data_IF_282632537083
#
_entry.id   IF_282632537083
#
_cell.length_a   1.000
_cell.length_b   1.000
_cell.length_c   1.000
_cell.angle_alpha   90.00
_cell.angle_beta   90.00
_cell.angle_gamma   90.00
#
_symmetry.space_group_name_H-M   'P 1'
#
loop_
_entity.id
_entity.type
_entity.pdbx_description
1 polymer ?
#
# COMPACT_ATOMS: atom_id res chain seq x y z
N UNK A 1 -3.87 38.91 -17.95
CA UNK A 1 -4.80 39.61 -19.17
C UNK A 1 -6.25 39.04 -18.95
N UNK A 2 -7.12 40.09 -18.10
CA UNK A 2 -8.01 40.37 -17.83
C UNK A 2 -8.78 40.03 -19.67
N UNK A 3 -10.33 39.60 -19.13
CA UNK A 3 -10.67 39.69 -20.22
C UNK A 3 -10.96 41.16 -20.94
N UNK A 4 -11.43 41.85 -22.68
CA UNK A 4 -11.68 42.74 -22.36
C UNK A 4 -13.28 43.55 -21.86
N UNK A 5 -13.80 42.35 -21.65
CA UNK A 5 -15.33 43.02 -20.52
C UNK A 5 -15.46 43.45 -19.71
N UNK A 6 -13.97 42.98 -19.05
CA UNK A 6 -14.27 43.11 -17.26
C UNK A 6 -13.46 44.34 -17.05
N UNK A 7 -12.43 44.66 -18.48
CA UNK A 7 -12.02 46.36 -18.12
C UNK A 7 -12.42 47.45 -18.35
N UNK A 8 -13.69 47.25 -18.85
CA UNK A 8 -14.74 48.93 -19.46
C UNK A 8 -15.44 48.56 -17.90
N UNK A 9 -15.63 47.93 -17.28
CA UNK A 9 -16.59 47.81 -16.33
C UNK A 9 -16.00 47.89 -14.78
N UNK A 10 -14.45 47.62 -14.76
CA UNK A 10 -13.32 48.03 -13.79
C UNK A 10 -13.36 49.65 -13.84
N UNK A 11 -12.96 49.71 -15.19
CA UNK A 11 -12.72 51.50 -15.47
C UNK A 11 -13.90 52.67 -15.18
N UNK A 12 -15.14 51.94 -15.33
CA UNK A 12 -16.48 52.72 -15.13
C UNK A 12 -16.61 52.73 -13.37
N UNK A 13 -15.95 51.47 -12.25
CA UNK A 13 -16.02 51.40 -11.33
C UNK A 13 -15.14 52.55 -10.38
N UNK A 14 -13.83 52.30 -11.35
CA UNK A 14 -12.88 53.45 -10.64
C UNK A 14 -12.79 54.93 -10.72
N UNK A 15 -13.83 55.50 -12.11
CA UNK A 15 -14.08 56.45 -12.39
C UNK A 15 -15.12 56.97 -11.18
N UNK A 16 -16.79 56.13 -10.76
CA UNK A 16 -17.11 56.89 -9.64
C UNK A 16 -16.48 56.55 -8.36
N UNK A 17 -15.71 55.51 -7.95
CA UNK A 17 -15.00 55.59 -6.96
C UNK A 17 -13.58 56.64 -6.66
N UNK A 18 -13.44 57.67 -7.92
CA UNK A 18 -12.25 58.02 -7.41
C UNK A 18 -11.13 57.60 -7.37
N UNK A 19 -11.08 56.54 -7.28
CA UNK A 19 -9.47 55.85 -6.85
C UNK A 19 -9.30 55.09 -7.88
N UNK A 20 -7.99 55.22 -8.47
CA UNK A 20 -7.41 54.64 -9.65
C UNK A 20 -6.71 53.61 -9.15
N UNK A 21 -6.91 52.27 -9.90
CA UNK A 21 -5.81 51.03 -10.08
C UNK A 21 -4.69 51.12 -10.53
N UNK A 22 -3.77 51.76 -10.21
CA UNK A 22 -2.86 51.16 -11.63
C UNK A 22 -2.68 49.82 -11.29
N UNK A 23 -2.58 48.78 -12.32
CA UNK A 23 -2.00 47.57 -11.77
C UNK A 23 -0.35 47.57 -12.53
N UNK A 24 0.34 47.76 -11.45
CA UNK A 24 1.65 47.51 -11.72
C UNK A 24 2.04 46.70 -12.86
N UNK A 25 2.74 46.93 -13.57
CA UNK A 25 3.24 46.11 -14.49
C UNK A 25 4.01 44.75 -14.04
N UNK A 26 4.31 44.58 -12.98
CA UNK A 26 4.93 43.97 -11.96
C UNK A 26 4.02 42.62 -12.49
N UNK A 27 5.11 41.92 -12.61
CA UNK A 27 4.44 39.87 -12.98
C UNK A 27 3.90 39.59 -11.15
N UNK A 28 2.78 38.78 -11.76
CA UNK A 28 1.90 38.72 -10.06
C UNK A 28 3.16 37.69 -9.19
N UNK A 29 4.14 37.18 -9.21
CA UNK A 29 5.01 36.19 -8.91
C UNK A 29 6.10 37.28 -8.46
N UNK A 30 6.52 38.84 -9.15
CA UNK A 30 7.69 39.75 -8.55
C UNK A 30 6.84 39.81 -7.17
N UNK A 31 6.06 40.09 -6.72
CA UNK A 31 4.92 40.73 -5.25
C UNK A 31 6.60 40.29 -4.21
N UNK A 32 6.00 41.19 -3.36
CA UNK A 32 7.04 41.00 -2.42
C UNK A 32 6.65 39.85 -1.30
N UNK A 33 5.11 39.39 -1.31
CA UNK A 33 4.45 38.34 -0.45
C UNK A 33 4.44 37.14 -1.07
N UNK A 34 4.84 37.06 -2.27
CA UNK A 34 5.13 35.57 -3.55
C UNK A 34 6.76 35.47 -2.59
N UNK A 35 7.89 36.63 -3.14
CA UNK A 35 9.03 36.38 -2.69
C UNK A 35 9.22 35.48 -1.54
N UNK A 36 8.53 36.29 -0.55
CA UNK A 36 8.84 35.79 1.28
C UNK A 36 8.22 34.55 1.17
N UNK A 37 6.79 34.13 0.17
CA UNK A 37 6.47 32.60 0.28
C UNK A 37 7.27 31.86 -0.26
N UNK A 38 7.92 32.32 -1.37
CA UNK A 38 8.82 31.23 -2.02
C UNK A 38 10.12 30.94 -1.11
N UNK A 39 10.59 32.00 -0.59
CA UNK A 39 11.78 31.65 0.00
C UNK A 39 11.54 31.22 1.01
N UNK A 40 10.14 30.87 2.19
CA UNK A 40 10.12 30.27 2.97
C UNK A 40 9.99 28.80 2.39
N UNK A 41 9.82 28.25 1.23
CA UNK A 41 9.20 27.28 1.04
C UNK A 41 10.85 26.17 0.49
N UNK A 42 11.44 27.38 -0.16
CA UNK A 42 12.54 26.94 -0.38
C UNK A 42 13.70 27.08 0.97
N UNK A 43 13.40 27.31 2.07
CA UNK A 43 14.31 27.01 2.93
C UNK A 43 13.85 25.59 3.67
N UNK A 44 12.31 25.73 3.52
CA UNK A 44 11.77 24.43 4.59
C UNK A 44 11.90 22.74 3.78
N UNK A 45 12.26 23.31 2.47
CA UNK A 45 12.29 22.11 1.01
C UNK A 45 14.35 22.07 1.74
N UNK A 46 15.02 22.86 1.63
CA UNK A 46 16.48 22.85 1.81
C UNK A 46 16.82 21.76 3.37
N UNK A 47 15.90 22.62 4.87
CA UNK A 47 15.85 21.43 5.75
C UNK A 47 15.44 20.80 5.78
N UNK A 48 14.38 20.17 5.09
CA UNK A 48 14.18 18.50 4.85
C UNK A 48 14.99 18.32 3.83
N UNK A 49 15.79 18.30 3.02
CA UNK A 49 16.91 17.50 2.54
C UNK A 49 18.16 17.16 3.49
N UNK A 50 18.37 18.36 4.08
CA UNK A 50 19.44 18.34 5.18
C UNK A 50 19.53 17.12 5.98
N UNK A 51 18.01 17.04 6.55
CA UNK A 51 17.82 15.97 7.41
C UNK A 51 17.93 14.91 6.91
N UNK A 52 17.13 14.65 5.62
CA UNK A 52 16.81 13.75 4.91
C UNK A 52 17.11 13.72 3.11
N UNK A 53 18.31 13.17 2.87
CA UNK A 53 18.30 13.65 1.82
C UNK A 53 17.47 12.23 0.62
N UNK A 54 16.83 12.37 -0.33
CA UNK A 54 16.13 11.32 -0.85
C UNK A 54 16.81 10.66 -2.04
N UNK A 55 18.39 11.34 -2.46
CA UNK A 55 19.13 11.44 -3.64
C UNK A 55 20.02 10.75 -2.77
N UNK A 56 20.21 9.29 -3.58
CA UNK A 56 21.45 8.69 -3.40
C UNK A 56 22.57 8.88 -3.85
N UNK A 57 23.63 9.18 -2.69
CA UNK A 57 24.99 9.78 -3.47
C UNK A 57 25.66 10.02 -4.58
N UNK A 58 25.50 8.18 -5.74
CA UNK A 58 26.06 7.16 -6.49
C UNK A 58 24.87 7.26 -7.46
N UNK A 59 23.82 7.79 -7.23
CA UNK A 59 22.91 7.72 -8.61
C UNK A 59 23.05 8.78 -9.45
N UNK A 60 22.37 8.37 -10.88
CA UNK A 60 22.72 9.43 -11.99
C UNK A 60 21.19 8.96 -12.77
N UNK A 61 20.10 8.61 -12.00
CA UNK A 61 19.01 7.99 -12.54
C UNK A 61 18.01 9.17 -11.94
N UNK A 62 17.21 9.94 -13.22
CA UNK A 62 16.22 10.56 -12.79
C UNK A 62 14.69 10.30 -12.13
N UNK A 63 15.24 10.27 -11.09
CA UNK A 63 14.11 9.55 -10.01
C UNK A 63 13.14 10.53 -9.45
N UNK A 64 11.92 9.80 -9.40
CA UNK A 64 10.59 10.91 -8.82
C UNK A 64 10.34 10.94 -7.16
N UNK A 65 10.94 12.07 -6.82
CA UNK A 65 11.14 12.27 -5.09
C UNK A 65 10.07 11.58 -4.49
N UNK A 66 8.91 11.58 -4.87
CA UNK A 66 7.44 11.07 -4.33
C UNK A 66 7.35 9.74 -4.27
N UNK A 67 7.42 9.06 -5.60
CA UNK A 67 7.26 7.47 -5.37
C UNK A 67 8.97 6.87 -5.45
N UNK A 68 9.93 7.54 -5.46
CA UNK A 68 11.02 6.55 -5.53
C UNK A 68 10.99 5.83 -6.83
N UNK A 69 10.28 5.89 -8.08
CA UNK A 69 10.06 5.46 -9.52
C UNK A 69 10.91 6.15 -9.93
N UNK A 70 12.31 5.31 -10.82
CA UNK A 70 13.33 5.94 -11.86
C UNK A 70 12.44 6.16 -13.01
N UNK A 71 12.81 7.05 -13.80
CA UNK A 71 12.88 7.65 -15.18
C UNK A 71 12.69 6.52 -15.87
N UNK A 72 12.32 6.50 -16.97
CA UNK A 72 12.12 5.71 -18.11
C UNK A 72 13.55 6.86 -19.21
N UNK A 73 14.67 6.19 -20.11
CA UNK A 73 15.98 7.37 -20.83
C UNK A 73 14.89 7.92 -21.46
N UNK A 74 13.85 7.96 -22.01
CA UNK A 74 12.96 8.64 -22.41
C UNK A 74 12.56 10.45 -21.71
N UNK A 75 12.13 10.13 -20.47
CA UNK A 75 12.53 11.01 -20.40
C UNK A 75 13.35 12.19 -19.73
N UNK A 76 13.22 13.09 -20.04
CA UNK A 76 14.52 14.29 -19.96
C UNK A 76 13.62 15.31 -18.75
N UNK A 77 12.83 15.22 -18.55
CA UNK A 77 12.80 16.69 -17.49
C UNK A 77 13.28 17.57 -17.20
N UNK A 78 14.59 17.10 -16.46
CA UNK A 78 15.87 17.50 -15.74
C UNK A 78 16.56 18.56 -16.90
N UNK A 79 16.08 18.29 -18.08
CA UNK A 79 17.01 19.27 -19.48
C UNK A 79 15.91 20.30 -19.98
N UNK A 80 14.76 20.22 -19.08
CA UNK A 80 13.92 21.69 -19.56
C UNK A 80 13.96 22.80 -19.70
N UNK A 81 15.01 23.33 -18.93
CA UNK A 81 15.81 24.62 -19.41
C UNK A 81 16.59 24.42 -20.77
N UNK A 82 17.05 24.00 -21.22
CA UNK A 82 17.59 23.68 -22.72
C UNK A 82 16.65 23.48 -23.43
N UNK A 83 15.44 22.40 -23.11
CA UNK A 83 14.45 22.60 -24.23
C UNK A 83 13.67 23.69 -24.71
N UNK A 84 13.54 24.21 -23.36
CA UNK A 84 12.64 25.59 -23.26
C UNK A 84 13.72 26.71 -24.19
N UNK A 85 15.20 26.67 -24.22
CA UNK A 85 15.42 27.42 -24.94
C UNK A 85 15.54 26.86 -26.73
N UNK A 86 16.39 25.81 -26.71
CA UNK A 86 16.16 25.91 -28.43
C UNK A 86 14.30 26.10 -28.52
N UNK A 87 12.93 25.82 -27.86
CA UNK A 87 12.21 26.34 -28.63
C UNK A 87 12.06 27.47 -28.64
N UNK A 88 12.43 28.46 -28.09
CA UNK A 88 12.43 30.20 -28.19
C UNK A 88 13.61 30.46 -29.69
N UNK A 89 15.13 29.64 -29.58
CA UNK A 89 15.71 29.80 -30.51
C UNK A 89 14.82 29.91 -32.00
N UNK A 90 13.78 28.46 -31.81
CA UNK A 90 13.28 28.50 -33.10
C UNK A 90 11.67 29.03 -33.30
N UNK A 91 11.58 29.92 -32.45
CA UNK A 91 10.34 31.37 -32.60
C UNK A 91 11.29 32.47 -33.11
N UNK A 92 12.13 32.72 -33.11
CA UNK A 92 13.43 33.83 -33.04
C UNK A 92 12.83 33.76 -34.79
N UNK A 93 13.07 35.33 -35.42
CA UNK A 93 12.50 35.62 -36.44
C UNK A 93 11.27 34.91 -37.20
N UNK A 94 10.45 33.90 -36.36
CA UNK A 94 8.61 33.90 -36.86
C UNK A 94 7.74 34.84 -36.51
N UNK A 95 6.66 34.52 -37.39
CA UNK A 95 5.94 35.37 -37.27
C UNK A 95 4.53 34.67 -36.33
N UNK A 96 3.89 35.11 -35.51
CA UNK A 96 3.03 34.66 -34.24
C UNK A 96 2.24 33.56 -34.53
N UNK A 97 1.65 34.05 -35.81
CA UNK A 97 0.64 33.29 -36.50
C UNK A 97 0.87 32.04 -37.10
N UNK A 98 2.27 31.91 -37.81
CA UNK A 98 2.70 30.77 -38.87
C UNK A 98 3.64 29.73 -37.64
N UNK A 99 4.16 30.19 -36.09
CA UNK A 99 4.39 29.08 -35.46
C UNK A 99 3.62 27.99 -34.63
N UNK A 100 3.57 26.98 -35.05
CA UNK A 100 2.72 25.73 -34.66
C UNK A 100 3.79 24.90 -33.08
N UNK A 101 3.37 25.02 -32.23
CA UNK A 101 3.86 24.25 -31.23
C UNK A 101 3.64 22.59 -30.99
N UNK A 102 4.78 22.29 -31.50
CA UNK A 102 4.38 20.39 -31.32
C UNK A 102 4.81 19.81 -30.14
N UNK A 103 3.85 18.54 -29.95
CA UNK A 103 4.28 18.08 -28.44
C UNK A 103 5.47 17.41 -28.77
N UNK A 104 6.13 16.77 -29.80
CA UNK A 104 7.26 16.48 -30.17
C UNK A 104 8.42 16.89 -29.47
N UNK A 105 8.24 18.19 -29.95
CA UNK A 105 9.41 19.32 -29.25
C UNK A 105 9.30 19.58 -27.47
N UNK A 106 7.86 19.12 -26.73
CA UNK A 106 8.22 19.25 -25.63
C UNK A 106 8.69 18.24 -24.59
N UNK A 107 9.25 18.64 -23.19
CA UNK A 107 10.08 17.59 -22.92
C UNK A 107 8.75 16.58 -22.48
N UNK A 108 9.39 15.56 -22.60
CA UNK A 108 8.84 13.83 -21.90
C UNK A 108 8.57 13.95 -20.42
N UNK A 109 7.55 13.97 -19.77
CA UNK A 109 7.70 13.25 -18.51
C UNK A 109 6.84 11.98 -18.19
N UNK A 110 7.77 12.27 -16.76
CA UNK A 110 6.73 10.93 -16.14
C UNK A 110 5.51 10.94 -16.26
N UNK A 111 4.47 9.86 -17.36
CA UNK A 111 3.54 10.02 -17.06
C UNK A 111 3.47 8.46 -17.25
N UNK A 112 2.09 7.85 -16.28
CA UNK A 112 2.10 6.52 -16.16
C UNK A 112 1.44 5.86 -17.45
N UNK A 113 2.15 5.96 -17.97
CA UNK A 113 2.36 4.79 -19.41
C UNK A 113 2.10 3.72 -19.56
N UNK A 114 0.61 2.60 -19.83
CA UNK A 114 0.48 1.47 -19.79
C UNK A 114 0.68 1.25 -21.58
N UNK A 115 2.26 1.02 -21.52
CA UNK A 115 3.07 0.85 -22.70
C UNK A 115 2.43 -0.80 -23.53
N UNK A 116 1.75 -0.94 -24.70
CA UNK A 116 1.88 -2.53 -25.20
C UNK A 116 2.19 -1.96 -26.78
N UNK A 117 3.51 -3.01 -26.77
CA UNK A 117 4.49 -3.11 -28.15
C UNK A 117 3.27 -3.88 -29.15
N UNK A 118 3.07 -2.88 -30.14
CA UNK A 118 2.29 -3.74 -31.19
C UNK A 118 3.22 -3.49 -32.44
N UNK A 119 3.79 -4.48 -33.04
CA UNK A 119 4.49 -4.14 -34.07
C UNK A 119 5.98 -3.31 -34.37
N UNK A 120 6.47 -3.66 -32.97
CA UNK A 120 7.29 -2.75 -32.93
C UNK A 120 7.29 -0.84 -31.89
N UNK A 121 6.34 -1.14 -32.61
CA UNK A 121 5.62 0.22 -31.70
C UNK A 121 5.06 0.79 -30.55
N UNK A 122 5.29 1.48 -29.65
CA UNK A 122 4.91 1.53 -28.42
C UNK A 122 3.41 2.65 -28.55
N UNK A 123 2.64 1.54 -28.36
CA UNK A 123 1.44 2.72 -28.19
C UNK A 123 0.65 2.53 -26.82
N UNK A 124 0.16 3.93 -26.50
CA UNK A 124 -0.91 3.73 -25.03
C UNK A 124 -1.61 3.06 -25.28
N UNK A 125 -2.59 2.16 -24.48
CA UNK A 125 -3.76 1.68 -24.95
C UNK A 125 -4.33 1.60 -23.68
N UNK A 126 -5.56 2.51 -23.60
CA UNK A 126 -6.50 2.61 -21.92
C UNK A 126 -7.16 0.75 -22.47
N UNK A 127 -7.19 -0.07 -21.78
CA UNK A 127 -8.02 -1.19 -21.83
C UNK A 127 -9.19 -1.05 -21.62
N UNK A 128 -10.39 0.31 -20.79
CA UNK A 128 -11.33 0.31 -20.81
C UNK A 128 -12.07 0.70 -22.38
N UNK A 129 -10.92 1.71 -22.75
CA UNK A 129 -11.24 2.44 -24.20
C UNK A 129 -11.37 1.32 -24.96
N UNK A 130 -10.49 0.22 -24.76
CA UNK A 130 -10.41 -0.68 -26.36
C UNK A 130 -11.28 -1.38 -25.99
N UNK A 131 -12.15 -1.87 -24.96
CA UNK A 131 -12.85 -2.88 -24.88
C UNK A 131 -14.67 -1.97 -24.95
N UNK A 132 -14.37 -0.70 -24.62
CA UNK A 132 -15.36 0.04 -25.81
C UNK A 132 -15.51 0.12 -26.83
N UNK A 133 -14.37 0.34 -27.28
CA UNK A 133 -14.17 0.43 -28.83
C UNK A 133 -14.45 -0.71 -29.75
N UNK A 134 -14.01 -2.32 -29.19
CA UNK A 134 -14.27 -3.12 -29.55
C UNK A 134 -16.11 -3.95 -29.28
N UNK A 135 -16.54 -4.06 -28.42
CA UNK A 135 -17.82 -3.94 -28.06
C UNK A 135 -18.66 -2.97 -29.38
N UNK A 136 -18.46 -1.80 -29.66
CA UNK A 136 -18.70 -1.20 -30.41
C UNK A 136 -18.82 -1.34 -32.04
N UNK A 137 -17.40 -1.82 -32.34
CA UNK A 137 -17.23 -2.09 -33.48
C UNK A 137 -17.84 -3.88 -33.60
N UNK A 138 -17.76 -4.47 -32.80
CA UNK A 138 -18.27 -6.12 -33.08
C UNK A 138 -19.65 -5.91 -32.95
N UNK A 139 -20.64 -5.18 -32.55
CA UNK A 139 -21.42 -4.76 -33.04
C UNK A 139 -22.86 -4.89 -34.26
N UNK A 140 -21.18 -4.40 -35.32
CA UNK A 140 -21.75 -3.86 -36.68
C UNK A 140 -20.97 -5.05 -37.13
N UNK A 141 -20.28 -5.94 -36.81
CA UNK A 141 -19.50 -7.12 -37.78
C UNK A 141 -19.92 -8.62 -37.41
N UNK A 142 -20.39 -8.59 -36.39
CA UNK A 142 -21.34 -9.96 -35.61
C UNK A 142 -22.66 -9.46 -35.40
N UNK A 143 -23.26 -10.67 -36.41
CA UNK A 143 -24.84 -10.42 -35.94
C UNK A 143 -25.60 -11.09 -34.71
N UNK A 144 -24.39 -11.83 -33.63
CA UNK A 144 -25.18 -12.29 -32.40
C UNK A 144 -23.48 -12.07 -31.31
N UNK A 145 -23.92 -11.01 -30.72
CA UNK A 145 -22.59 -10.47 -30.02
C UNK A 145 -22.03 -11.03 -29.07
N UNK A 146 -23.02 -12.43 -28.46
CA UNK A 146 -22.06 -13.67 -27.78
C UNK A 146 -21.11 -14.44 -28.38
N UNK A 147 -20.96 -14.15 -29.59
CA UNK A 147 -19.81 -14.79 -30.63
C UNK A 147 -18.05 -13.64 -29.78
N UNK A 148 -18.60 -12.26 -29.69
CA UNK A 148 -17.20 -11.44 -29.23
C UNK A 148 -17.12 -11.96 -27.78
N UNK A 149 -18.01 -13.21 -26.71
CA UNK A 149 -17.22 -12.87 -25.73
C UNK A 149 -16.40 -14.32 -25.38
N UNK A 150 -16.80 -14.98 -26.83
CA UNK A 150 -15.35 -16.18 -26.99
C UNK A 150 -14.21 -16.01 -27.16
N UNK A 151 -13.94 -14.64 -27.29
CA UNK A 151 -12.60 -14.23 -27.71
C UNK A 151 -12.13 -13.56 -26.06
N UNK A 152 -11.20 -13.58 -25.81
CA UNK A 152 -10.78 -12.73 -24.38
C UNK A 152 -10.48 -11.12 -24.84
N UNK A 153 -11.55 -10.25 -24.92
CA UNK A 153 -11.39 -9.14 -25.76
C UNK A 153 -10.55 -8.10 -24.25
N UNK A 154 -9.61 -8.35 -23.50
CA UNK A 154 -8.80 -7.58 -22.22
C UNK A 154 -7.79 -8.50 -22.28
N UNK A 155 -6.86 -7.57 -22.43
CA UNK A 155 -5.09 -8.02 -22.17
C UNK A 155 -5.21 -8.83 -20.97
N UNK A 156 -5.99 -8.98 -19.97
CA UNK A 156 -5.88 -9.34 -18.71
C UNK A 156 -7.52 -10.03 -18.87
N UNK A 157 -7.43 -11.44 -17.58
CA UNK A 157 -8.79 -12.86 -17.54
C UNK A 157 -9.65 -11.37 -16.49
N UNK A 158 -10.49 -11.08 -16.57
CA UNK A 158 -11.26 -9.84 -15.52
C UNK A 158 -11.82 -10.76 -14.83
N UNK A 159 -12.27 -12.52 -14.64
CA UNK A 159 -12.22 -13.10 -13.73
C UNK A 159 -10.64 -13.61 -12.55
N UNK A 160 -10.09 -13.41 -13.07
CA UNK A 160 -8.88 -13.94 -12.10
C UNK A 160 -8.11 -12.29 -11.61
N UNK A 161 -8.32 -11.03 -12.53
CA UNK A 161 -7.90 -9.94 -12.39
C UNK A 161 -8.89 -8.59 -12.23
N UNK A 162 -8.60 -7.93 -11.03
CA UNK A 162 -9.27 -6.76 -11.12
C UNK A 162 -9.25 -5.96 -12.01
N UNK A 163 -9.37 -4.41 -12.14
CA UNK A 163 -9.01 -3.50 -13.42
C UNK A 163 -7.79 -2.96 -13.85
N UNK A 164 -7.41 -2.86 -12.67
CA UNK A 164 -5.65 -2.48 -12.11
C UNK A 164 -4.40 -3.49 -12.60
N UNK A 165 -4.96 -4.67 -12.95
CA UNK A 165 -4.47 -5.60 -13.46
C UNK A 165 -3.84 -6.80 -12.17
N UNK A 166 -4.53 -6.84 -10.97
CA UNK A 166 -3.93 -7.08 -10.07
C UNK A 166 -4.80 -8.42 -10.10
N UNK A 167 -4.15 -9.74 -9.37
CA UNK A 167 -5.01 -11.05 -8.63
C UNK A 167 -6.26 -10.47 -8.07
N UNK A 168 -7.65 -11.07 -7.86
CA UNK A 168 -8.49 -11.10 -7.45
C UNK A 168 -8.40 -11.94 -5.80
N UNK A 169 -8.66 -11.39 -5.13
CA UNK A 169 -8.53 -11.82 -3.50
C UNK A 169 -9.76 -12.94 -3.71
N UNK A 170 -9.46 -14.28 -2.96
CA UNK A 170 -10.64 -15.62 -2.06
C UNK A 170 -11.52 -14.32 -1.14
N UNK A 171 -12.32 -14.86 -0.62
CA UNK A 171 -12.87 -14.38 0.29
C UNK A 171 -12.80 -15.06 1.27
N UNK A 172 -11.44 -14.99 2.29
CA UNK A 172 -11.14 -15.88 2.87
C UNK A 172 -11.40 -15.24 4.44
N UNK A 173 -12.31 -13.78 4.53
CA UNK A 173 -12.83 -13.93 5.92
C UNK A 173 -14.25 -14.35 6.10
N UNK A 174 -14.46 -14.49 5.08
CA UNK A 174 -16.00 -15.26 5.01
C UNK A 174 -15.61 -16.66 5.74
N UNK A 175 -14.83 -17.05 4.94
CA UNK A 175 -14.76 -18.64 5.84
C UNK A 175 -14.04 -18.47 7.26
N UNK A 176 -13.58 -17.80 8.07
CA UNK A 176 -13.49 -17.89 9.00
C UNK A 176 -14.81 -17.50 9.94
N UNK A 177 -15.85 -16.65 9.53
CA UNK A 177 -17.25 -16.52 9.82
C UNK A 177 -18.09 -17.39 9.67
N UNK A 178 -17.99 -18.43 8.61
CA UNK A 178 -18.88 -19.06 8.81
C UNK A 178 -18.35 -20.63 9.89
N UNK A 179 -16.87 -20.98 9.79
CA UNK A 179 -16.78 -21.56 10.77
C UNK A 179 -17.10 -21.12 12.09
N UNK A 180 -17.26 -19.95 12.71
CA UNK A 180 -17.63 -19.23 13.88
C UNK A 180 -19.00 -19.44 14.20
N UNK A 181 -19.94 -19.29 12.88
CA UNK A 181 -21.36 -20.01 12.76
C UNK A 181 -21.16 -21.17 13.45
N UNK A 182 -20.54 -22.23 12.87
CA UNK A 182 -21.11 -23.41 12.92
C UNK A 182 -21.03 -23.96 14.18
N UNK A 183 -20.78 -22.84 15.60
CA UNK A 183 -21.06 -23.07 16.86
C UNK A 183 -19.62 -23.54 17.45
N UNK A 184 -19.52 -24.19 19.18
CA UNK A 184 -18.78 -24.89 19.71
C UNK A 184 -17.27 -24.42 19.82
N UNK A 185 -16.94 -23.35 18.85
CA UNK A 185 -15.35 -22.83 18.60
C UNK A 185 -14.53 -21.92 19.59
N UNK A 186 -16.27 -21.00 20.19
CA UNK A 186 -15.82 -20.31 21.56
C UNK A 186 -15.38 -20.40 22.46
N UNK A 187 -14.70 -19.66 23.41
CA UNK A 187 -14.30 -19.45 24.38
C UNK A 187 -14.42 -18.11 25.25
N UNK A 188 -14.02 -17.66 27.01
CA UNK A 188 -13.86 -16.27 27.14
C UNK A 188 -12.71 -16.77 27.81
N UNK A 189 -12.26 -14.75 27.91
CA UNK A 189 -10.64 -14.69 28.38
C UNK A 189 -10.54 -15.07 30.39
N UNK A 190 -12.08 -15.86 30.79
CA UNK A 190 -11.75 -16.38 31.96
C UNK A 190 -12.03 -17.88 32.23
N UNK A 191 -11.87 -18.53 30.91
CA UNK A 191 -11.47 -19.84 30.85
C UNK A 191 -10.10 -20.21 30.47
N UNK A 192 -9.12 -19.09 30.26
CA UNK A 192 -7.74 -19.02 30.47
C UNK A 192 -7.41 -19.59 31.63
N UNK A 193 -6.16 -20.57 31.48
CA UNK A 193 -5.12 -21.07 32.48
C UNK A 193 -4.48 -19.96 33.68
N UNK A 194 -3.44 -20.14 34.39
CA UNK A 194 -3.26 -19.24 35.08
C UNK A 194 -1.93 -18.93 34.63
N UNK A 195 -1.55 -19.83 33.63
CA UNK A 195 0.26 -19.54 33.37
C UNK A 195 -0.14 -19.81 31.67
N UNK A 196 0.01 -18.39 31.10
CA UNK A 196 -0.30 -18.01 29.55
C UNK A 196 0.73 -17.69 28.70
N UNK A 197 1.08 -18.19 27.55
CA UNK A 197 2.07 -16.77 27.12
C UNK A 197 1.54 -16.54 25.69
N UNK A 198 1.78 -15.06 25.27
CA UNK A 198 0.95 -14.49 24.33
C UNK A 198 2.25 -14.67 23.00
N UNK A 199 1.83 -15.06 21.92
CA UNK A 199 2.29 -15.10 20.53
C UNK A 199 1.88 -13.87 19.68
N UNK A 200 2.45 -13.13 19.15
CA UNK A 200 1.77 -12.22 18.36
C UNK A 200 2.58 -12.02 16.86
N UNK A 201 1.38 -12.20 16.26
CA UNK A 201 1.64 -11.34 14.64
C UNK A 201 2.39 -9.70 14.60
N UNK A 202 3.13 -9.93 13.92
CA UNK A 202 3.68 -8.66 14.60
C UNK A 202 3.52 -7.94 12.92
N UNK A 203 2.68 -8.73 12.02
CA UNK A 203 2.45 -7.81 10.81
C UNK A 203 0.96 -7.20 11.53
N UNK A 204 -0.01 -8.15 12.14
CA UNK A 204 -0.62 -7.89 13.16
C UNK A 204 -0.90 -6.37 13.74
N UNK A 205 0.38 -6.60 14.54
CA UNK A 205 0.57 -5.61 15.88
C UNK A 205 1.14 -4.17 14.81
N UNK A 206 1.74 -4.10 13.65
CA UNK A 206 1.98 -3.21 13.21
C UNK A 206 1.41 -1.63 12.62
N UNK A 207 -0.16 -2.63 12.19
CA UNK A 207 -1.42 -1.91 11.91
C UNK A 207 -2.04 -1.33 12.95
N UNK A 208 -2.12 -1.59 14.64
CA UNK A 208 -2.97 -1.92 15.34
C UNK A 208 -2.53 -0.22 15.88
N UNK A 209 -1.90 0.67 16.44
CA UNK A 209 -0.45 1.81 17.25
C UNK A 209 -1.00 2.92 15.93
N UNK A 210 -1.67 4.26 15.88
CA UNK A 210 -1.59 5.16 15.70
C UNK A 210 -0.63 5.59 16.26
N UNK A 211 0.27 6.20 14.66
CA UNK A 211 1.29 7.55 15.20
C UNK A 211 1.08 8.95 15.75
N UNK A 212 1.16 8.95 16.52
CA UNK A 212 0.60 10.34 16.85
C UNK A 212 1.44 11.52 15.41
N UNK A 213 1.07 12.53 15.57
CA UNK A 213 1.81 13.75 14.79
C UNK A 213 2.66 14.62 15.47
N UNK A 214 4.20 14.02 14.18
CA UNK A 214 5.33 14.98 14.84
C UNK A 214 6.21 14.31 15.95
N UNK A 215 5.58 12.78 16.68
CA UNK A 215 6.49 11.98 17.04
C UNK A 215 7.70 11.48 16.59
N UNK A 216 8.76 11.28 17.09
CA UNK A 216 10.23 10.71 17.05
C UNK A 216 9.87 8.91 16.40
N UNK A 217 10.24 8.44 16.18
CA UNK A 217 10.60 6.83 15.94
C UNK A 217 10.60 6.31 17.05
N UNK A 218 11.57 6.52 17.87
CA UNK A 218 11.58 6.28 19.37
C UNK A 218 10.23 6.44 20.10
N UNK A 219 9.70 7.31 20.09
CA UNK A 219 8.47 7.93 20.86
C UNK A 219 7.38 6.63 20.19
N UNK A 220 7.40 6.30 18.99
CA UNK A 220 6.61 5.33 17.82
C UNK A 220 6.87 4.22 18.39
N UNK A 221 8.30 3.70 18.54
CA UNK A 221 8.28 2.28 19.03
C UNK A 221 8.02 2.25 20.45
N UNK A 222 8.48 3.32 21.48
CA UNK A 222 7.69 2.91 22.65
C UNK A 222 6.47 2.62 23.11
N UNK A 223 5.72 3.47 22.25
CA UNK A 223 4.08 3.06 22.28
C UNK A 223 3.64 1.94 21.88
N UNK A 224 4.67 1.22 21.00
CA UNK A 224 4.32 -0.64 20.96
C UNK A 224 4.89 -1.30 21.73
N UNK A 225 5.81 -0.85 22.68
CA UNK A 225 6.50 -1.68 23.56
C UNK A 225 5.51 -1.54 25.13
N UNK A 226 5.04 -0.29 25.69
CA UNK A 226 3.75 0.07 26.46
C UNK A 226 2.77 -0.92 26.41
N UNK A 227 2.46 -1.01 24.74
CA UNK A 227 1.02 -0.91 24.15
C UNK A 227 1.36 -2.91 24.80
N UNK A 228 2.44 -3.22 24.22
CA UNK A 228 2.34 -4.83 24.48
C UNK A 228 3.41 -5.54 26.00
N UNK A 229 3.32 -4.60 26.89
CA UNK A 229 3.76 -4.48 28.22
C UNK A 229 2.44 -4.46 28.63
N UNK A 230 2.06 -3.65 28.55
CA UNK A 230 0.66 -3.00 29.55
C UNK A 230 -0.65 -4.47 29.20
N UNK A 231 -0.44 -5.22 28.13
CA UNK A 231 -1.66 -6.01 27.59
C UNK A 231 -0.97 -7.55 27.85
N UNK A 232 -0.12 -7.79 27.16
CA UNK A 232 0.48 -8.94 27.05
C UNK A 232 2.13 -9.58 28.18
N UNK A 233 2.37 -8.33 28.48
CA UNK A 233 3.83 -8.73 29.93
C UNK A 233 4.65 -8.95 29.23
N UNK A 234 5.65 -10.29 28.72
CA UNK A 234 6.76 -10.58 28.47
C UNK A 234 6.10 -11.83 26.46
N UNK A 235 5.78 -11.10 25.85
CA UNK A 235 5.24 -11.37 24.78
C UNK A 235 6.12 -12.43 23.66
N UNK A 236 5.93 -13.27 22.92
CA UNK A 236 6.82 -13.28 22.02
C UNK A 236 6.46 -12.87 21.02
N UNK A 237 6.84 -12.13 19.70
CA UNK A 237 6.21 -11.26 18.41
C UNK A 237 7.30 -11.85 17.65
N UNK A 238 6.92 -12.44 16.53
CA UNK A 238 7.21 -12.75 15.37
C UNK A 238 6.80 -12.20 13.65
N UNK A 239 7.53 -11.07 13.38
CA UNK A 239 7.13 -10.39 12.29
C UNK A 239 8.02 -11.12 11.02
N UNK A 240 7.09 -10.54 9.90
CA UNK A 240 7.77 -10.75 8.65
C UNK A 240 9.15 -10.02 8.26
N UNK A 241 9.69 -11.24 7.44
CA UNK A 241 10.92 -9.90 6.58
C UNK A 241 10.66 -9.78 5.29
N UNK A 242 11.13 -8.55 5.24
CA UNK A 242 10.54 -7.66 3.27
C UNK A 242 12.55 -8.00 2.98
N UNK A 243 12.91 -9.08 2.46
CA UNK A 243 14.09 -9.33 1.33
C UNK A 243 14.05 -8.19 0.49
N UNK A 244 15.08 -8.08 -0.29
CA UNK A 244 15.24 -7.28 -1.51
C UNK A 244 14.81 -8.14 -2.65
N UNK A 245 15.03 -9.70 -2.51
CA UNK A 245 14.60 -10.67 -3.14
C UNK A 245 13.09 -10.58 -3.86
N UNK A 246 12.72 -11.12 -4.68
CA UNK A 246 11.04 -11.06 -5.63
C UNK A 246 10.38 -12.16 -4.26
N UNK A 247 9.53 -11.68 -3.60
CA UNK A 247 8.83 -13.00 -2.89
C UNK A 247 7.35 -13.48 -3.47
N UNK A 248 7.13 -14.78 -2.89
CA UNK A 248 5.80 -15.24 -3.47
C UNK A 248 4.37 -14.04 -2.87
N UNK A 249 4.57 -13.28 -1.84
CA UNK A 249 3.95 -11.85 -1.45
C UNK A 249 4.26 -10.79 -1.96
N UNK A 250 4.69 -10.47 -3.17
CA UNK A 250 5.37 -9.55 -3.77
C UNK A 250 4.11 -8.59 -4.24
N UNK A 251 3.14 -9.47 -4.73
CA UNK A 251 1.55 -8.83 -5.54
C UNK A 251 1.11 -8.70 -4.31
N UNK A 252 1.01 -9.54 -3.34
CA UNK A 252 -0.06 -8.83 -2.13
C UNK A 252 0.33 -7.59 -1.30
N UNK A 253 1.70 -7.68 -1.21
CA UNK A 253 1.96 -6.00 -0.59
C UNK A 253 1.77 -5.41 -1.44
N UNK A 254 2.01 -5.26 -2.76
CA UNK A 254 1.69 -4.41 -4.17
C UNK A 254 0.03 -3.48 -3.41
N UNK A 255 -0.90 -4.98 -3.73
CA UNK A 255 -2.07 -4.36 -3.70
C UNK A 255 -2.27 -3.97 -2.25
N UNK A 256 -1.78 -4.32 -1.24
CA UNK A 256 -2.08 -3.73 0.39
C UNK A 256 -1.54 -2.27 0.17
N UNK A 257 -0.80 -2.04 -0.61
CA UNK A 257 0.04 -0.59 -0.54
C UNK A 257 -1.25 0.43 -1.79
N UNK A 258 -2.16 -0.29 -2.34
CA UNK A 258 -3.00 0.23 -3.54
C UNK A 258 -2.01 1.13 -4.33
N UNK A 259 -0.89 1.14 -5.07
CA UNK A 259 0.30 1.82 -6.14
C UNK A 259 0.23 2.61 -5.25
N UNK A 260 0.50 3.15 -3.35
CA UNK A 260 0.97 3.96 -2.90
C UNK A 260 2.78 3.65 -2.56
N UNK A 261 3.54 4.13 -3.60
CA UNK A 261 4.82 4.39 -3.51
C UNK A 261 5.23 5.04 -2.92
N UNK A 262 7.04 4.75 -2.09
CA UNK A 262 7.33 4.92 -1.26
C UNK A 262 9.01 5.41 -1.16
N UNK A 263 9.99 6.25 -1.27
CA UNK A 263 11.09 6.27 -1.32
C UNK A 263 11.72 5.58 -0.14
N UNK A 264 12.91 4.60 -0.18
CA UNK A 264 13.67 4.40 0.64
C UNK A 264 14.19 5.21 1.87
N UNK A 265 13.92 5.83 3.06
CA UNK A 265 14.73 6.67 3.56
C UNK A 265 15.34 6.22 4.88
N UNK A 266 16.73 6.68 5.27
CA UNK A 266 17.34 6.34 5.86
C UNK A 266 17.34 7.18 7.60
N UNK A 267 16.67 6.55 8.54
CA UNK A 267 16.15 7.17 9.68
C UNK A 267 16.69 6.19 10.85
N UNK A 268 17.24 7.33 11.88
CA UNK A 268 17.50 7.28 13.25
C UNK A 268 16.53 7.31 14.37
N UNK A 269 16.47 6.77 15.26
CA UNK A 269 15.52 7.30 16.73
C UNK A 269 15.10 8.15 16.76
N UNK A 270 15.71 9.31 16.95
CA UNK A 270 15.27 10.60 17.41
C UNK A 270 15.01 11.15 16.23
N UNK A 271 14.74 11.12 14.54
CA UNK A 271 14.27 11.72 13.69
C UNK A 271 12.99 11.93 14.24
N UNK A 272 12.18 12.85 13.81
CA UNK A 272 10.93 12.93 13.81
C UNK A 272 9.71 12.49 12.48
N UNK A 273 8.65 11.71 12.85
CA UNK A 273 8.31 10.88 11.44
C UNK A 273 7.16 11.83 11.24
N UNK A 274 7.92 12.97 9.92
CA UNK A 274 6.94 13.38 9.22
C UNK A 274 5.48 12.88 8.27
N UNK A 275 6.16 11.65 8.02
CA UNK A 275 5.28 10.75 7.25
C UNK A 275 4.08 10.21 7.81
N UNK A 276 2.87 9.91 6.74
CA UNK A 276 1.88 9.14 7.08
C UNK A 276 2.57 7.30 7.04
N UNK A 277 1.43 6.81 8.66
CA UNK A 277 2.34 5.48 8.36
C UNK A 277 2.14 4.06 7.36
N UNK A 278 1.09 4.37 6.94
CA UNK A 278 0.81 3.71 5.77
C UNK A 278 1.79 4.18 4.41
N UNK A 279 2.39 5.27 4.04
CA UNK A 279 3.24 5.49 3.28
C UNK A 279 4.92 5.05 3.55
N UNK A 280 4.79 5.43 4.85
CA UNK A 280 6.59 4.60 5.59
C UNK A 280 6.00 2.96 5.33
N UNK A 281 5.43 1.86 5.68
CA UNK A 281 5.12 0.96 5.57
C UNK A 281 4.78 0.54 4.10
N UNK A 282 4.63 1.39 3.30
CA UNK A 282 4.20 0.77 1.92
C UNK A 282 5.98 0.44 0.79
N UNK A 283 7.07 0.94 1.66
CA UNK A 283 8.39 0.89 0.67
C UNK A 283 8.81 -0.22 1.75
N UNK A 284 9.34 -1.21 1.09
CA UNK A 284 9.98 -2.83 1.84
C UNK A 284 10.86 -2.49 2.96
N UNK A 285 11.91 -1.72 2.16
CA UNK A 285 13.02 -0.87 3.07
C UNK A 285 12.85 -0.25 4.05
N UNK A 286 12.15 0.20 4.19
CA UNK A 286 11.66 1.59 5.42
C UNK A 286 10.63 0.26 6.57
N UNK A 287 10.04 -0.47 5.75
CA UNK A 287 9.22 -1.79 6.68
C UNK A 287 10.12 -2.50 7.89
N UNK A 288 10.96 -2.39 6.87
CA UNK A 288 12.27 -3.93 7.43
C UNK A 288 13.03 -3.14 8.44
N UNK A 289 13.82 -1.94 8.17
CA UNK A 289 14.46 -0.98 8.95
C UNK A 289 13.47 -0.54 9.97
N UNK A 290 12.15 -0.06 9.94
CA UNK A 290 11.28 0.01 10.93
C UNK A 290 11.06 -1.19 12.26
N UNK A 291 10.95 -2.57 11.72
CA UNK A 291 10.75 -3.70 12.31
C UNK A 291 12.03 -3.89 13.06
N UNK A 292 13.40 -3.97 12.48
CA UNK A 292 14.38 -3.96 13.36
C UNK A 292 14.58 -3.16 14.01
N UNK A 293 13.94 -1.98 14.34
CA UNK A 293 14.02 -0.40 15.19
C UNK A 293 13.16 -1.03 16.14
N UNK A 294 11.89 -1.12 15.67
CA UNK A 294 10.95 -1.66 16.94
C UNK A 294 11.44 -3.20 17.48
N UNK A 295 11.91 -4.11 16.83
CA UNK A 295 12.42 -5.39 17.71
C UNK A 295 13.57 -5.26 18.43
N UNK A 296 14.38 -4.33 18.44
CA UNK A 296 15.57 -3.91 19.26
C UNK A 296 14.71 -3.79 20.18
N UNK A 297 13.86 -2.78 20.49
CA UNK A 297 13.06 -1.93 21.82
C UNK A 297 12.45 -3.11 22.42
N UNK A 298 11.65 -3.80 21.42
CA UNK A 298 10.92 -4.94 22.29
C UNK A 298 11.98 -5.75 23.46
N UNK A 299 12.91 -6.16 22.43
CA UNK A 299 13.97 -7.06 22.97
C UNK A 299 14.29 -6.55 24.88
N UNK A 300 14.47 -5.15 24.59
CA UNK A 300 15.12 -4.55 25.62
C UNK A 300 14.15 -4.82 26.59
N UNK A 301 12.72 -4.78 26.61
CA UNK A 301 12.01 -5.39 27.66
C UNK A 301 11.97 -6.67 28.45
N UNK A 302 12.44 -7.87 27.79
CA UNK A 302 12.43 -8.93 27.64
C UNK A 302 11.50 -10.00 26.92
N UNK A 303 10.72 -9.39 26.01
CA UNK A 303 10.40 -9.87 25.13
C UNK A 303 10.80 -10.56 24.02
N UNK A 304 10.46 -11.56 23.58
CA UNK A 304 11.11 -12.80 22.03
C UNK A 304 10.54 -12.10 21.23
N UNK A 305 11.71 -11.86 20.32
CA UNK A 305 11.19 -11.21 19.24
C UNK A 305 12.42 -12.15 17.75
N UNK A 306 11.29 -12.66 17.19
CA UNK A 306 11.93 -13.59 15.58
C UNK A 306 11.19 -13.16 14.34
N UNK A 307 12.20 -13.19 13.79
CA UNK A 307 12.00 -12.71 12.51
C UNK A 307 11.97 -13.61 11.23
N UNK A 308 10.76 -14.02 10.77
CA UNK A 308 10.93 -15.03 9.70
C UNK A 308 11.69 -14.28 8.45
N UNK A 309 11.91 -15.41 7.33
CA UNK A 309 12.63 -14.99 6.36
C UNK A 309 12.31 -14.82 4.69
N UNK A 310 10.56 -14.94 5.12
CA UNK A 310 9.77 -14.07 4.21
C UNK A 310 8.31 -14.38 4.90
N UNK A 311 7.74 -14.80 4.87
CA UNK A 311 6.14 -15.02 5.42
C UNK A 311 6.35 -15.54 6.62
N UNK A 312 5.72 -14.73 8.09
CA UNK A 312 5.60 -14.99 8.69
C UNK A 312 4.62 -16.34 9.24
N UNK A 313 3.50 -16.06 8.69
CA UNK A 313 2.41 -17.43 9.30
C UNK A 313 2.93 -18.71 9.37
N UNK A 314 3.74 -19.27 9.04
CA UNK A 314 3.87 -20.53 9.59
C UNK A 314 4.75 -20.80 10.71
N UNK A 315 6.00 -19.18 11.26
CA UNK A 315 6.91 -19.62 12.50
C UNK A 315 6.09 -19.01 13.30
N UNK A 316 4.86 -18.33 13.21
CA UNK A 316 3.82 -18.00 14.14
C UNK A 316 2.93 -19.07 14.83
N UNK A 317 2.82 -20.20 13.82
CA UNK A 317 2.44 -21.13 14.05
C UNK A 317 3.24 -22.03 14.82
N UNK A 318 4.47 -22.64 14.25
CA UNK A 318 4.99 -23.21 15.18
C UNK A 318 5.55 -22.85 16.30
N UNK A 319 5.90 -21.53 16.24
CA UNK A 319 5.99 -20.44 17.40
C UNK A 319 5.21 -20.56 18.73
N UNK A 320 3.76 -20.64 18.58
CA UNK A 320 2.66 -20.97 19.05
C UNK A 320 2.57 -22.70 19.55
N UNK A 321 3.13 -23.73 18.66
CA UNK A 321 2.77 -24.98 18.93
C UNK A 321 3.63 -25.55 19.80
N UNK A 322 4.67 -24.86 19.55
CA UNK A 322 5.86 -25.08 20.20
C UNK A 322 5.62 -24.91 22.11
N UNK A 323 5.33 -23.48 22.30
CA UNK A 323 5.19 -23.29 23.64
C UNK A 323 4.13 -23.95 23.80
N UNK A 324 2.68 -24.44 23.52
CA UNK A 324 1.82 -25.11 23.63
C UNK A 324 2.35 -26.45 24.31
N UNK A 325 3.23 -27.04 24.16
CA UNK A 325 3.88 -28.29 24.31
C UNK A 325 4.03 -28.14 26.40
N UNK A 326 3.68 -26.91 26.91
CA UNK A 326 4.68 -26.83 28.70
C UNK A 326 3.18 -25.99 29.09
N UNK A 327 2.93 -24.96 27.95
CA UNK A 327 1.69 -23.43 28.76
C UNK A 327 0.60 -23.35 28.06
N UNK A 328 -0.10 -23.10 28.30
CA UNK A 328 -0.95 -22.31 27.38
C UNK A 328 -0.54 -21.19 26.68
N UNK A 329 -1.44 -21.40 25.01
CA UNK A 329 -1.13 -20.39 24.05
C UNK A 329 -2.33 -19.54 23.63
N UNK A 330 -1.91 -18.26 23.93
CA UNK A 330 -2.97 -16.93 23.43
C UNK A 330 -2.11 -16.56 21.62
N UNK A 331 -2.36 -16.92 20.43
CA UNK A 331 -2.25 -16.04 19.63
C UNK A 331 -3.21 -15.07 19.22
N UNK A 332 -2.38 -13.87 19.10
CA UNK A 332 -2.72 -12.58 18.59
C UNK A 332 -2.57 -12.36 17.64
N UNK A 333 -3.33 -12.44 16.72
CA UNK A 333 -3.51 -11.85 15.15
C UNK A 333 -4.62 -11.90 14.25
N UNK A 334 -5.29 -11.75 13.16
CA UNK A 334 -6.46 -11.60 12.02
C UNK A 334 -6.59 -12.28 11.22
N UNK A 335 -5.59 -12.22 10.70
CA UNK A 335 -5.86 -13.85 9.22
C UNK A 335 -6.09 -15.00 9.51
N UNK A 336 -6.98 -14.93 8.32
CA UNK A 336 -8.02 -16.65 8.22
C UNK A 336 -6.75 -17.68 8.40
N UNK A 337 -5.91 -17.55 7.82
CA UNK A 337 -4.98 -18.22 6.91
C UNK A 337 -3.84 -19.15 8.63
N UNK A 338 -4.07 -17.67 9.65
CA UNK A 338 -3.39 -18.47 10.79
C UNK A 338 -4.45 -19.36 11.51
N UNK A 339 -5.27 -19.03 11.61
CA UNK A 339 -6.49 -20.24 12.38
C UNK A 339 -6.70 -21.33 11.70
N UNK A 340 -6.57 -21.48 10.01
CA UNK A 340 -7.03 -22.61 9.36
C UNK A 340 -4.90 -23.76 9.53
N UNK A 341 -4.13 -23.32 9.91
CA UNK A 341 -2.72 -23.52 9.84
C UNK A 341 -2.67 -24.00 11.62
N UNK A 342 -2.92 -23.15 12.76
CA UNK A 342 -3.51 -23.61 13.66
C UNK A 342 -4.33 -24.80 14.08
N UNK A 343 -5.48 -25.08 13.81
CA UNK A 343 -6.21 -26.12 13.14
C UNK A 343 -5.69 -27.54 12.51
N UNK A 344 -4.97 -27.43 11.54
CA UNK A 344 -4.16 -28.30 11.05
C UNK A 344 -2.99 -28.79 11.50
N UNK A 345 -2.51 -28.25 12.19
CA UNK A 345 -1.12 -28.27 12.50
C UNK A 345 -1.22 -29.23 14.40
N UNK A 346 -2.44 -28.26 14.77
CA UNK A 346 -2.54 -28.81 16.39
C UNK A 346 -2.93 -30.25 16.96
N UNK A 347 -1.85 -30.59 17.65
CA UNK A 347 -2.09 -31.69 18.26
C UNK A 347 -2.77 -31.82 19.65
N UNK A 348 -3.80 -32.77 19.69
CA UNK A 348 -4.81 -32.78 21.08
C UNK A 348 -3.93 -32.86 22.36
N UNK A 349 -3.06 -33.64 22.56
CA UNK A 349 -2.05 -34.26 23.37
C UNK A 349 -1.56 -32.89 24.04
N UNK A 350 -1.01 -31.61 23.11
CA UNK A 350 -0.61 -30.69 24.19
C UNK A 350 -1.55 -30.01 24.85
N UNK A 351 -0.94 -28.69 25.56
CA UNK A 351 -2.05 -27.44 26.10
C UNK A 351 -2.56 -26.18 25.01
N UNK A 352 -3.48 -25.96 25.81
CA UNK A 352 -4.64 -25.00 25.08
C UNK A 352 -4.01 -23.76 24.07
N UNK A 353 -3.96 -24.01 22.48
CA UNK A 353 -4.23 -23.08 21.82
C UNK A 353 -5.59 -22.23 22.02
N UNK A 354 -5.12 -20.67 22.31
CA UNK A 354 -6.51 -19.93 21.97
C UNK A 354 -5.64 -19.00 20.75
N UNK A 355 -6.81 -18.89 20.01
CA UNK A 355 -6.86 -17.72 18.95
C UNK A 355 -7.60 -16.82 18.88
N UNK A 356 -6.71 -14.68 19.07
CA UNK A 356 -8.63 -13.94 19.03
C UNK A 356 -7.45 -12.66 18.19
N UNK A 357 -8.46 -11.76 18.31
CA UNK A 357 -7.98 -10.69 17.21
C UNK A 357 -9.10 -10.00 18.71
N UNK A 358 -7.97 -9.14 19.26
CA UNK A 358 -8.44 -7.54 19.60
C UNK A 358 -9.03 -6.77 18.97
N UNK A 359 -10.46 -6.49 19.35
CA UNK A 359 -11.23 -5.15 18.47
C UNK A 359 -10.36 -4.18 18.48
N UNK A 360 -10.59 -2.95 17.32
CA UNK A 360 -10.00 -2.13 17.55
C UNK A 360 -10.70 -0.79 18.87
N UNK A 361 -10.14 -0.19 19.71
CA UNK A 361 -9.66 0.70 20.72
C UNK A 361 -11.09 1.45 20.54
N UNK A 362 -11.93 1.33 19.82
CA UNK A 362 -13.42 2.47 19.48
C UNK A 362 -14.49 1.14 19.20
N UNK A 363 -14.01 -0.21 18.80
CA UNK A 363 -15.62 -0.43 18.63
C UNK A 363 -15.68 -1.57 20.15
N UNK A 364 -16.94 -0.98 20.65
CA UNK A 364 -17.10 -2.66 21.57
C UNK A 364 -17.86 -3.48 21.22
N UNK A 365 -17.43 -4.50 20.74
CA UNK A 365 -17.22 -5.90 20.36
C UNK A 365 -16.52 -6.74 21.27
N UNK A 366 -17.49 -7.39 21.58
CA UNK A 366 -16.61 -8.91 22.28
C UNK A 366 -15.15 -9.17 21.40
N UNK A 367 -14.16 -9.50 21.99
CA UNK A 367 -13.47 -10.37 20.55
C UNK A 367 -13.68 -11.81 20.79
N UNK A 368 -13.90 -12.38 18.89
CA UNK A 368 -13.70 -13.53 19.04
C UNK A 368 -12.68 -14.28 19.42
N UNK A 369 -12.97 -14.94 20.24
CA UNK A 369 -11.78 -15.89 21.19
C UNK A 369 -11.84 -17.33 20.79
N UNK A 370 -11.09 -18.34 19.40
CA UNK A 370 -11.29 -19.56 18.98
C UNK A 370 -10.37 -20.00 20.36
N UNK A 371 -11.05 -21.36 20.65
CA UNK A 371 -10.42 -22.91 21.24
C UNK A 371 -10.23 -23.60 19.89
N UNK A 372 -9.21 -23.59 19.79
CA UNK A 372 -8.41 -24.60 18.63
C UNK A 372 -8.64 -25.63 18.69
N UNK A 373 -8.92 -26.28 20.02
CA UNK A 373 -8.95 -27.84 20.01
C UNK A 373 -10.68 -28.25 19.34
N UNK A 374 -11.60 -27.30 20.05
CA UNK A 374 -12.99 -27.18 20.14
C UNK A 374 -13.11 -26.85 18.87
N UNK A 375 -12.40 -26.01 18.07
CA UNK A 375 -12.57 -25.65 16.91
C UNK A 375 -12.35 -26.38 15.73
N UNK A 376 -11.26 -27.24 16.09
CA UNK A 376 -10.94 -28.67 15.37
C UNK A 376 -11.51 -29.78 15.66
N UNK A 377 -12.61 -29.95 16.88
CA UNK A 377 -13.34 -31.12 16.98
C UNK A 377 -14.93 -30.82 15.88
N UNK A 378 -15.56 -29.44 16.19
CA UNK A 378 -16.22 -28.95 14.86
C UNK A 378 -16.07 -29.10 13.82
N UNK A 379 -14.60 -29.09 13.38
CA UNK A 379 -14.55 -29.37 11.82
C UNK A 379 -14.60 -30.90 11.77
N UNK A 380 -14.28 -31.84 12.62
CA UNK A 380 -14.38 -32.92 12.74
C UNK A 380 -13.02 -34.00 11.95
N UNK A 381 -13.44 -34.78 11.17
CA UNK A 381 -12.25 -35.55 10.61
C UNK A 381 -12.46 -35.08 9.15
N UNK A 382 -12.92 -34.18 8.43
CA UNK A 382 -13.06 -33.48 8.08
C UNK A 382 -11.22 -33.08 7.67
N UNK A 383 -10.37 -33.50 6.85
CA UNK A 383 -9.27 -32.61 6.97
C UNK A 383 -9.14 -31.11 6.51
N UNK A 384 -8.90 -30.47 6.88
CA UNK A 384 -8.79 -29.00 7.02
C UNK A 384 -8.37 -28.37 5.31
N UNK A 385 -7.33 -29.54 5.31
CA UNK A 385 -6.96 -29.98 3.52
C UNK A 385 -8.19 -30.04 2.34
N UNK A 386 -8.93 -31.12 2.70
CA UNK A 386 -10.06 -31.13 2.03
C UNK A 386 -11.31 -29.73 1.99
N UNK A 387 -11.16 -29.15 2.85
CA UNK A 387 -12.23 -27.96 3.26
C UNK A 387 -11.56 -26.91 2.81
N UNK A 388 -10.30 -26.96 2.29
CA UNK A 388 -9.07 -25.86 1.76
C UNK A 388 -9.33 -26.40 0.48
N UNK A 389 -8.77 -27.43 -0.04
CA UNK A 389 -8.86 -27.87 -1.53
C UNK A 389 -10.45 -27.30 -1.62
N UNK A 390 -11.29 -27.66 -1.07
CA UNK A 390 -12.89 -27.52 -1.91
C UNK A 390 -12.81 -26.23 -2.09
N UNK A 391 -12.34 -25.38 -1.24
CA UNK A 391 -12.43 -23.67 -1.95
C UNK A 391 -11.59 -23.15 -2.38
N UNK A 392 -10.39 -23.59 -2.57
CA UNK A 392 -9.38 -23.62 -3.68
C UNK A 392 -9.81 -23.88 -5.26
N UNK A 393 -10.68 -24.85 -4.74
CA UNK A 393 -11.43 -25.65 -5.80
C UNK A 393 -12.76 -25.06 -6.45
N UNK A 394 -13.40 -24.39 -5.14
CA UNK A 394 -14.43 -23.66 -5.99
C UNK A 394 -14.14 -22.19 -6.16
N UNK A 395 -12.81 -21.79 -6.26
CA UNK A 395 -12.07 -20.39 -6.95
C UNK A 395 -11.85 -21.15 -8.31
N UNK A 396 -11.44 -22.30 -8.05
CA UNK A 396 -10.49 -23.54 -9.81
C UNK A 396 -11.98 -24.05 -10.36
N UNK A 397 -13.27 -24.24 -9.60
CA UNK A 397 -14.47 -24.56 -10.54
C UNK A 397 -14.97 -23.64 -11.29
N UNK A 398 -15.01 -22.54 -10.45
CA UNK A 398 -14.76 -20.95 -10.97
C UNK A 398 -13.90 -20.79 -12.58
N UNK A 399 -13.25 -21.44 -12.40
CA UNK A 399 -12.53 -21.51 -13.44
C UNK A 399 -12.35 -22.50 -14.66
N UNK A 400 -13.22 -23.68 -13.94
CA UNK A 400 -13.21 -24.38 -15.28
C UNK A 400 -14.55 -24.58 -15.81
N UNK A 401 -15.52 -23.91 -15.72
CA UNK A 401 -16.84 -23.68 -15.95
C UNK A 401 -16.46 -22.48 -16.63
N UNK A 402 -15.61 -22.16 -17.47
CA UNK A 402 -15.59 -21.30 -18.62
C UNK A 402 -14.37 -22.38 -19.91
N UNK A 403 -13.70 -23.32 -19.35
CA UNK A 403 -13.28 -23.65 -20.09
C UNK A 403 -13.50 -24.95 -21.11
N UNK A 404 -15.61 -25.00 -21.14
CA UNK A 404 -16.17 -25.58 -22.00
C UNK A 404 -16.80 -24.91 -22.95
#
# INVERSE_FOLDING_TARGET
MSMPACAAMNEAMQTVSSVHYQSSEQHKESTEARQKRDHKDVTKIREFFKERSPIPKDDTNLRNIVSGVDADETVKADKAKEVGQRIIANLQNKIVTEFTFKRSNQIVTMSTKSNVKVDGDVIDVDPQLLFQRFTTAARNIFDDPSEIFRYELCSVPSALFENNGLLREAQKSSLADYIWNLGGCGTSRSEFGRNIRYVIDGGWQLHRILWPKDSSYASICSSYVDFVKKRYGKATIVFDSYPNEPTTKDVAHLRRNRGTTCQGIAFCEDMVCKMKKYVLLSNKENKQRFIDLLGAKLKETGCLVLNARDDADIMIVQTALSISKEEDVVLIGKDTDLLVLLCHHEDMKNKSIFFTTEPKQQIQQTPKIWDIKRTKEVLGKLSVVSFWLSMRLVGVIQRLAYLE
#
